data_IF_371903315337
#
_entry.id   IF_371903315337
#
_cell.length_a   1.000
_cell.length_b   1.000
_cell.length_c   1.000
_cell.angle_alpha   90.00
_cell.angle_beta   90.00
_cell.angle_gamma   90.00
#
_symmetry.space_group_name_H-M   'P 1'
#
loop_
_entity.id
_entity.type
_entity.pdbx_description
1 polymer ?
#
# COMPACT_ATOMS: atom_id res chain seq x y z
N UNK A 1 7.35 -0.32 2.77
CA UNK A 1 9.10 -0.72 2.46
C UNK A 1 9.28 0.31 0.96
N UNK A 2 10.48 0.93 0.97
CA UNK A 2 10.58 2.02 -0.37
C UNK A 2 11.96 1.62 -0.28
N UNK A 3 12.61 1.70 -1.76
CA UNK A 3 13.95 1.45 -1.92
C UNK A 3 14.07 2.63 -3.04
N UNK A 4 13.12 3.65 -2.81
CA UNK A 4 13.45 4.98 -4.08
C UNK A 4 13.91 5.85 -3.07
N UNK A 5 13.83 5.68 -1.61
CA UNK A 5 14.55 7.01 -0.93
C UNK A 5 16.03 6.74 -0.95
N UNK A 6 16.69 7.49 -0.38
CA UNK A 6 18.11 7.55 -0.05
C UNK A 6 18.58 6.29 0.54
N UNK A 7 19.54 5.92 0.13
CA UNK A 7 20.15 4.94 0.70
C UNK A 7 19.18 4.01 0.62
N UNK A 8 17.80 3.31 0.01
CA UNK A 8 16.49 2.68 0.60
C UNK A 8 17.14 1.08 0.11
N UNK A 9 18.00 0.81 -0.60
CA UNK A 9 18.44 -0.29 -0.92
C UNK A 9 19.22 -1.14 0.47
N UNK A 10 19.94 -0.12 0.78
CA UNK A 10 20.87 -0.39 1.69
C UNK A 10 20.51 -0.82 3.23
N UNK A 11 19.14 0.61 3.19
CA UNK A 11 18.68 -0.04 4.58
C UNK A 11 17.38 -0.70 4.53
N UNK A 12 17.21 -1.44 3.05
CA UNK A 12 16.10 -2.81 3.46
C UNK A 12 16.35 -3.87 3.98
N UNK A 13 17.07 -4.02 4.91
CA UNK A 13 17.20 -4.94 5.91
C UNK A 13 16.66 -4.32 7.29
N UNK A 14 16.95 -2.99 7.39
CA UNK A 14 16.35 -2.28 8.50
C UNK A 14 15.17 -1.68 8.18
N UNK A 15 14.34 -1.55 7.17
CA UNK A 15 13.34 -1.46 6.68
C UNK A 15 11.93 -2.42 6.98
N UNK A 16 12.70 -3.88 6.95
CA UNK A 16 12.14 -5.03 6.87
C UNK A 16 12.07 -5.91 8.62
N UNK A 17 13.11 -5.29 8.85
CA UNK A 17 13.05 -5.72 10.61
C UNK A 17 11.58 -4.43 11.33
N UNK A 18 12.25 -2.98 11.06
CA UNK A 18 11.28 -2.10 11.94
C UNK A 18 9.87 -2.45 10.96
N UNK A 19 9.47 -2.51 10.11
CA UNK A 19 8.16 -3.12 9.71
C UNK A 19 7.55 -4.19 10.14
N UNK A 20 8.53 -5.17 10.76
CA UNK A 20 8.18 -6.56 11.10
C UNK A 20 7.56 -5.78 12.78
N UNK A 21 8.42 -4.97 13.72
CA UNK A 21 8.16 -4.69 14.73
C UNK A 21 6.80 -3.54 15.06
N UNK A 22 6.42 -2.61 13.81
CA UNK A 22 5.22 -2.37 13.96
C UNK A 22 4.02 -3.08 13.78
N UNK A 23 4.35 -3.46 12.99
CA UNK A 23 2.92 -4.82 12.71
C UNK A 23 3.01 -5.86 14.24
N UNK A 24 3.80 -6.11 14.59
CA UNK A 24 3.66 -6.54 16.10
C UNK A 24 3.03 -5.84 16.94
N UNK A 25 3.18 -4.58 17.14
CA UNK A 25 2.85 -3.60 18.27
C UNK A 25 1.19 -3.40 17.65
N UNK A 26 0.97 -2.98 16.01
CA UNK A 26 -0.63 -3.02 15.75
C UNK A 26 -1.26 -4.11 16.16
N UNK A 27 -0.66 -5.50 16.21
CA UNK A 27 -1.26 -6.38 16.76
C UNK A 27 -1.57 -6.48 18.34
N UNK A 28 -0.55 -6.02 19.00
CA UNK A 28 -1.02 -5.98 20.76
C UNK A 28 -1.86 -5.14 20.62
N UNK A 29 -1.98 -3.57 20.20
CA UNK A 29 -2.56 -2.99 20.09
C UNK A 29 -3.94 -2.72 19.76
N UNK A 30 -4.25 -3.75 18.98
CA UNK A 30 -5.67 -3.63 18.19
C UNK A 30 -5.75 -2.79 16.98
N UNK A 31 -4.90 -1.88 16.56
CA UNK A 31 -5.12 -1.07 15.84
C UNK A 31 -4.50 -1.60 14.07
N UNK A 32 -4.79 -0.95 13.12
CA UNK A 32 -5.17 -1.16 11.77
C UNK A 32 -3.70 -1.11 11.56
N UNK A 33 -3.01 -1.43 10.46
CA UNK A 33 -1.71 -1.77 9.80
C UNK A 33 -1.71 -0.60 8.37
N UNK A 34 -1.34 0.49 8.51
CA UNK A 34 -0.88 1.47 7.42
C UNK A 34 -0.02 1.11 6.84
N UNK A 35 0.35 0.81 5.47
CA UNK A 35 1.02 0.21 4.75
C UNK A 35 1.86 0.97 3.36
N UNK A 36 2.56 1.48 3.43
CA UNK A 36 3.65 2.29 2.30
C UNK A 36 4.21 1.20 1.68
N UNK A 37 3.85 1.29 0.53
CA UNK A 37 5.09 -0.22 -0.20
C UNK A 37 5.30 0.34 -1.91
N UNK A 38 6.35 0.68 -1.96
CA UNK A 38 6.50 1.20 -3.28
C UNK A 38 7.79 0.07 -3.87
N UNK A 39 7.86 -0.94 -5.28
CA UNK A 39 8.24 -1.30 -5.63
C UNK A 39 8.69 -2.79 -4.87
N UNK A 40 8.75 -2.95 -3.76
CA UNK A 40 8.95 -4.05 -3.21
C UNK A 40 7.82 -4.43 -2.75
N UNK A 41 6.89 -5.21 -3.54
CA UNK A 41 5.84 -5.58 -3.01
C UNK A 41 6.13 -7.06 -2.37
N UNK A 42 6.79 -7.91 -2.94
CA UNK A 42 6.82 -9.53 -2.72
C UNK A 42 7.36 -9.69 -0.92
N UNK A 43 8.61 -8.04 -0.87
CA UNK A 43 8.89 -8.08 0.67
C UNK A 43 8.04 -7.62 2.02
N UNK A 44 7.19 -6.85 1.48
CA UNK A 44 5.69 -6.70 1.88
C UNK A 44 5.08 -7.91 2.33
N UNK A 45 4.55 -8.43 1.48
CA UNK A 45 3.63 -9.33 2.26
C UNK A 45 4.31 -10.53 2.65
N UNK A 46 5.49 -11.03 2.49
CA UNK A 46 6.15 -12.07 2.97
C UNK A 46 6.40 -11.69 4.69
N UNK A 47 5.89 -10.41 5.29
CA UNK A 47 6.01 -10.08 6.84
C UNK A 47 4.02 -9.98 7.01
N UNK A 48 3.60 -9.44 6.03
CA UNK A 48 2.10 -8.94 6.32
C UNK A 48 1.42 -10.57 6.40
N UNK A 49 1.78 -11.41 5.68
CA UNK A 49 1.34 -12.97 5.43
C UNK A 49 0.54 -13.16 7.19
N UNK A 50 1.92 -12.49 7.93
CA UNK A 50 1.84 -13.57 9.63
C UNK A 50 0.17 -12.36 10.35
N UNK A 51 0.20 -11.37 9.70
CA UNK A 51 -1.02 -10.79 10.05
C UNK A 51 -2.68 -10.48 9.98
N UNK A 52 -3.08 -11.77 9.24
CA UNK A 52 -4.40 -11.68 8.10
C UNK A 52 -5.21 -11.25 9.10
N UNK A 53 -5.27 -11.46 10.04
CA UNK A 53 -6.77 -11.18 10.82
C UNK A 53 -6.83 -9.15 11.11
N UNK A 54 -5.54 -8.66 10.52
CA UNK A 54 -5.79 -7.64 10.89
C UNK A 54 -6.78 -6.66 9.76
N UNK A 55 -6.72 -5.35 10.44
CA UNK A 55 -7.15 -4.36 9.20
C UNK A 55 -5.83 -4.16 8.86
N UNK A 56 -5.54 -4.22 7.30
CA UNK A 56 -4.47 -3.82 6.52
C UNK A 56 -4.89 -2.38 5.37
N UNK A 57 -4.08 -1.70 5.31
CA UNK A 57 -4.70 -0.59 4.84
C UNK A 57 -3.61 0.15 3.88
N UNK A 58 -3.18 -0.50 2.26
CA UNK A 58 -2.16 0.09 1.56
C UNK A 58 -2.79 1.70 0.73
N UNK A 59 -1.98 2.88 2.54
CA UNK A 59 -1.79 4.05 1.63
C UNK A 59 -1.33 4.25 0.15
N UNK A 60 -1.79 5.20 -0.50
CA UNK A 60 -1.16 5.51 -2.14
C UNK A 60 -0.77 4.02 -2.41
N UNK A 61 -2.15 3.87 -3.14
CA UNK A 61 -1.91 2.37 -4.32
C UNK A 61 -0.77 2.57 -5.23
N UNK A 62 0.53 1.95 -5.68
CA UNK A 62 1.15 1.98 -6.32
C UNK A 62 1.35 1.15 -7.44
N UNK A 63 0.08 0.07 -7.14
CA UNK A 63 1.05 -1.52 -8.27
C UNK A 63 -0.60 -1.88 -9.03
N UNK A 64 -0.02 -3.00 -9.61
CA UNK A 64 -1.13 -3.32 -10.73
C UNK A 64 -2.27 -4.22 -10.06
N UNK A 65 -3.53 -4.33 -10.70
CA UNK A 65 -4.65 -4.94 -10.72
C UNK A 65 -3.76 -6.95 -10.67
N UNK A 66 -3.16 -7.42 -10.46
CA UNK A 66 -2.51 -8.57 -10.12
C UNK A 66 -2.81 -8.39 -8.48
N UNK A 67 -1.36 -7.24 -8.80
CA UNK A 67 -1.37 -7.60 -7.18
C UNK A 67 -2.47 -7.29 -6.21
N UNK A 68 -2.95 -6.60 -6.44
CA UNK A 68 -4.63 -6.07 -5.96
C UNK A 68 -5.30 -7.62 -5.85
N UNK A 69 -5.15 -8.41 -6.90
CA UNK A 69 -5.92 -9.79 -6.45
C UNK A 69 -5.54 -10.87 -5.53
N UNK A 70 -4.49 -10.47 -5.06
CA UNK A 70 -3.74 -11.19 -4.45
C UNK A 70 -3.53 -10.83 -3.11
N UNK A 71 -3.45 -9.41 -2.89
CA UNK A 71 -4.11 -8.96 -1.55
C UNK A 71 -5.57 -9.20 -1.36
N UNK A 72 -6.12 -9.14 -2.14
CA UNK A 72 -7.71 -9.15 -1.58
C UNK A 72 -7.95 -11.06 -1.25
N UNK A 73 -7.08 -11.78 -2.29
CA UNK A 73 -7.21 -12.96 -1.73
C UNK A 73 -6.40 -13.64 -0.39
N UNK A 74 -5.71 -12.86 -0.19
CA UNK A 74 -4.81 -12.92 1.16
C UNK A 74 -5.25 -12.58 2.38
N UNK A 75 -6.27 -11.28 2.75
CA UNK A 75 -6.66 -10.57 3.21
C UNK A 75 -8.08 -10.06 3.49
N UNK A 76 -8.90 -10.91 4.43
CA UNK A 76 -10.23 -10.36 4.22
C UNK A 76 -10.39 -9.10 4.72
N UNK A 77 -9.75 -8.17 5.39
CA UNK A 77 -9.81 -6.84 5.83
C UNK A 77 -9.14 -5.91 5.20
N UNK A 78 -9.04 -5.93 4.01
CA UNK A 78 -8.11 -5.21 3.16
C UNK A 78 -8.67 -3.97 2.31
N UNK A 79 -7.93 -2.69 2.82
CA UNK A 79 -8.73 -1.62 1.84
C UNK A 79 -7.37 -0.64 1.58
N UNK A 80 -7.91 -0.35 0.46
CA UNK A 80 -6.75 0.14 -0.56
C UNK A 80 -7.08 1.60 -0.77
N UNK A 81 -5.91 2.81 -1.02
CA UNK A 81 -5.84 4.05 -0.84
C UNK A 81 -5.38 4.16 -2.32
N UNK A 82 -6.22 5.55 -2.54
CA UNK A 82 -6.12 6.10 -4.48
C UNK A 82 -6.14 7.78 -4.30
N UNK A 83 -4.42 7.84 -4.31
CA UNK A 83 -4.77 9.56 -4.83
C UNK A 83 -5.10 10.59 -5.85
N UNK A 84 -4.50 11.55 -5.98
CA UNK A 84 -4.35 12.45 -7.47
C UNK A 84 -4.15 11.86 -8.20
N UNK A 85 -3.00 11.13 -8.02
CA UNK A 85 -2.17 10.36 -9.35
C UNK A 85 -2.81 9.96 -10.42
N UNK A 86 -3.92 8.95 -10.25
CA UNK A 86 -5.19 8.25 -10.66
C UNK A 86 -5.20 9.36 -12.11
N UNK A 87 -5.28 10.43 -12.02
CA UNK A 87 -5.16 11.41 -12.95
C UNK A 87 -4.35 11.56 -13.73
N UNK A 88 -3.54 11.17 -13.70
CA UNK A 88 -2.21 11.08 -14.53
C UNK A 88 -2.14 10.56 -15.71
N UNK A 89 -1.59 11.21 -16.87
CA UNK A 89 -1.56 10.46 -18.14
C UNK A 89 -1.20 8.85 -18.16
N UNK A 90 0.28 8.79 -17.25
CA UNK A 90 0.80 7.25 -17.69
C UNK A 90 -0.14 7.00 -16.48
N UNK A 91 -0.58 6.87 -15.65
CA UNK A 91 -1.60 5.98 -14.30
C UNK A 91 -2.16 4.83 -14.62
N UNK A 92 -2.11 4.05 -15.91
CA UNK A 92 -2.85 2.89 -16.67
C UNK A 92 -3.53 1.82 -15.75
N UNK A 93 -2.33 1.80 -15.19
CA UNK A 93 -2.49 0.70 -14.32
C UNK A 93 -3.23 0.63 -12.88
N UNK A 94 -3.03 2.16 -12.21
CA UNK A 94 -4.10 2.65 -11.47
C UNK A 94 -5.15 2.84 -11.35
N UNK A 95 -5.66 2.71 -12.57
CA UNK A 95 -7.37 3.17 -13.20
C UNK A 95 -7.76 1.73 -13.04
N UNK A 96 -6.78 0.66 -13.76
CA UNK A 96 -6.96 -0.87 -13.89
C UNK A 96 -7.47 -1.36 -12.79
N UNK A 97 -6.54 -1.29 -11.62
CA UNK A 97 -6.87 -1.52 -10.01
C UNK A 97 -7.90 -0.99 -9.21
N UNK A 98 -8.23 0.02 -9.63
CA UNK A 98 -8.79 0.57 -9.36
C UNK A 98 -10.68 0.68 -10.01
N UNK A 99 -11.01 0.13 -11.12
CA UNK A 99 -11.86 -0.34 -11.90
C UNK A 99 -12.13 -1.86 -11.23
N UNK A 100 -10.97 -2.81 -10.97
CA UNK A 100 -11.51 -4.26 -10.11
C UNK A 100 -11.58 -4.07 -8.93
N UNK A 101 -11.29 -2.97 -7.80
CA UNK A 101 -10.92 -3.09 -6.33
C UNK A 101 -12.71 -2.88 -5.47
N UNK A 102 -13.16 -3.60 -4.75
CA UNK A 102 -14.27 -4.13 -3.85
C UNK A 102 -14.51 -2.25 -3.83
N UNK A 103 -15.58 -1.83 -3.48
CA UNK A 103 -15.99 -0.62 -3.23
C UNK A 103 -16.13 -0.52 -1.81
N UNK A 104 -16.14 -1.25 -0.92
CA UNK A 104 -15.84 -1.30 0.60
C UNK A 104 -14.74 -1.20 0.69
N UNK A 105 -13.65 -1.83 0.33
CA UNK A 105 -12.16 -1.46 0.64
C UNK A 105 -11.18 -0.64 -0.21
N UNK A 106 -12.48 0.40 -0.94
CA UNK A 106 -11.65 1.68 -1.74
C UNK A 106 -11.77 2.91 -0.36
N UNK A 107 -10.51 3.30 -0.42
CA UNK A 107 -10.23 4.91 0.54
C UNK A 107 -9.95 6.05 -0.37
N UNK A 108 -10.22 6.76 -0.73
CA UNK A 108 -10.04 8.22 -1.47
C UNK A 108 -8.91 9.21 0.40
N UNK A 109 -8.06 9.43 -0.84
CA UNK A 109 -6.72 9.84 0.02
C UNK A 109 -6.30 11.13 -0.34
N UNK A 110 -5.24 12.07 -0.42
CA UNK A 110 -4.84 13.38 -1.23
C UNK A 110 -2.97 13.20 -1.11
N UNK A 111 -2.69 12.28 -0.26
CA UNK A 111 -1.06 13.14 0.63
C UNK A 111 -0.96 13.86 0.42
N UNK A 112 -1.44 15.23 0.46
CA UNK A 112 -1.26 16.42 0.50
C UNK A 112 0.47 16.77 1.46
N UNK A 113 1.56 17.68 1.12
CA UNK A 113 1.04 18.11 -0.19
C UNK A 113 1.61 18.13 -1.44
N UNK A 114 2.12 16.64 -1.48
CA UNK A 114 2.54 15.44 -3.12
C UNK A 114 0.79 15.47 -3.86
N UNK A 115 1.29 14.71 -4.37
CA UNK A 115 0.33 13.75 -5.77
C UNK A 115 -0.94 14.67 -6.24
N UNK A 116 -0.56 15.82 -6.27
CA UNK A 116 -2.26 16.90 -6.86
C UNK A 116 -2.57 16.50 -8.27
N UNK A 117 -3.74 16.50 -8.11
CA UNK A 117 -4.81 16.16 -9.48
C UNK A 117 -4.25 16.41 -10.56
N UNK A 118 -4.11 15.74 -11.82
CA UNK A 118 -3.51 16.75 -12.99
C UNK A 118 -3.66 17.54 -14.02
N UNK A 119 -5.22 18.19 -13.43
CA UNK A 119 -5.88 19.80 -13.93
C UNK A 119 -4.95 21.07 -12.97
N UNK A 120 -4.47 20.46 -11.75
CA UNK A 120 -3.95 21.39 -10.27
C UNK A 120 -2.45 21.30 -10.30
N UNK A 121 -1.92 20.32 -10.96
CA UNK A 121 0.04 19.63 -11.04
C UNK A 121 0.27 21.12 -11.55
#
# INVERSE_FOLDING_TARGET
MDVHFPNGQETLGLQKELFALQCDLAQELNLPIVVHSRDEFNQTIDILQHYKNQIIYFHCWGYGPEEYRRLNDMFPNLFVGFCGNVTYKNAQALRDTLAIVDRNQLVLETDAPYLAPQVVR
#
